data_IF_228029698762
#
_entry.id   IF_228029698762
#
_cell.length_a   1.000
_cell.length_b   1.000
_cell.length_c   1.000
_cell.angle_alpha   90.00
_cell.angle_beta   90.00
_cell.angle_gamma   90.00
#
_symmetry.space_group_name_H-M   'P 1'
#
loop_
_entity.id
_entity.type
_entity.pdbx_description
1 polymer ?
#
# COMPACT_ATOMS: atom_id res chain seq x y z
N UNK A 1 -3.27 5.02 -14.28
CA UNK A 1 -2.23 4.01 -14.64
C UNK A 1 -2.66 2.93 -13.91
N UNK A 2 -3.03 1.70 -14.37
CA UNK A 2 -2.86 0.37 -13.76
C UNK A 2 -1.28 0.03 -13.06
N UNK A 3 -2.05 -0.89 -11.72
CA UNK A 3 -0.70 -0.99 -10.66
C UNK A 3 -0.85 -2.06 -11.00
N UNK A 4 -1.16 -3.20 -11.95
CA UNK A 4 -0.78 -4.49 -12.08
C UNK A 4 0.30 -4.60 -12.86
N UNK A 5 0.97 -3.54 -13.18
CA UNK A 5 2.41 -3.68 -13.92
C UNK A 5 3.40 -2.51 -13.69
N UNK A 6 4.82 -2.80 -13.48
CA UNK A 6 5.66 -1.67 -13.57
C UNK A 6 5.80 -1.01 -15.08
N UNK A 7 5.47 0.42 -14.55
CA UNK A 7 5.74 1.45 -15.97
C UNK A 7 7.15 1.31 -16.74
N UNK A 8 8.28 0.61 -16.11
CA UNK A 8 9.59 0.51 -16.67
C UNK A 8 9.86 -0.62 -17.19
N UNK A 9 9.84 -1.98 -16.42
CA UNK A 9 10.16 -2.69 -17.07
C UNK A 9 8.92 -4.10 -17.62
N UNK A 10 7.82 -3.10 -17.37
CA UNK A 10 6.38 -4.12 -17.43
C UNK A 10 5.74 -5.07 -16.54
N UNK A 11 6.91 -5.88 -15.77
CA UNK A 11 6.74 -6.40 -14.79
C UNK A 11 5.67 -6.99 -13.99
N UNK A 12 4.56 -7.66 -13.89
CA UNK A 12 3.84 -7.76 -12.88
C UNK A 12 4.05 -7.89 -11.70
N UNK A 13 5.18 -8.07 -10.78
CA UNK A 13 5.99 -8.24 -9.59
C UNK A 13 5.99 -6.81 -8.98
N UNK A 14 4.79 -6.40 -8.53
CA UNK A 14 5.01 -4.91 -8.18
C UNK A 14 4.09 -5.09 -6.65
N UNK A 15 4.70 -3.93 -5.67
CA UNK A 15 3.93 -4.10 -4.37
C UNK A 15 4.07 -2.85 -3.99
N UNK A 16 2.85 -2.60 -3.17
CA UNK A 16 2.39 -1.56 -2.29
C UNK A 16 3.81 -1.30 -1.28
N UNK A 17 4.76 -0.12 -1.33
CA UNK A 17 5.47 0.23 -0.59
C UNK A 17 5.20 0.64 1.15
N UNK A 18 4.83 1.96 0.71
CA UNK A 18 3.89 3.37 1.61
C UNK A 18 2.86 3.71 1.16
N UNK A 19 2.62 4.59 2.01
CA UNK A 19 1.50 5.51 1.42
C UNK A 19 1.57 6.98 2.24
N UNK A 20 1.95 8.27 2.19
CA UNK A 20 1.93 9.67 2.34
C UNK A 20 0.37 9.71 3.87
N UNK A 21 -0.80 9.33 3.09
CA UNK A 21 -1.84 9.72 4.22
C UNK A 21 -2.63 8.63 3.98
N UNK A 22 -3.26 8.15 5.06
CA UNK A 22 -4.17 7.44 5.42
C UNK A 22 -4.59 7.55 5.98
N UNK A 23 -6.18 7.36 6.16
CA UNK A 23 -7.56 7.25 6.85
C UNK A 23 -7.98 5.75 7.24
N UNK A 24 -8.53 6.04 8.48
CA UNK A 24 -9.15 4.96 8.98
C UNK A 24 -10.17 5.11 8.85
N UNK A 25 -11.26 4.36 8.51
CA UNK A 25 -12.70 4.68 9.23
C UNK A 25 -13.26 3.93 10.31
N UNK A 26 -14.30 4.18 10.93
CA UNK A 26 -14.80 3.53 11.70
C UNK A 26 -15.06 1.75 11.39
N UNK A 27 -15.53 1.85 10.19
CA UNK A 27 -16.24 -0.13 10.12
C UNK A 27 -14.56 -0.65 10.17
N UNK A 28 -13.62 -0.01 9.95
CA UNK A 28 -12.47 -0.91 9.94
C UNK A 28 -11.77 -0.69 8.22
N UNK A 29 -12.33 -0.02 7.83
CA UNK A 29 -11.54 0.31 6.41
C UNK A 29 -10.72 1.03 6.19
N UNK A 30 -9.27 0.50 5.96
CA UNK A 30 -8.02 1.55 5.78
C UNK A 30 -8.11 1.78 4.22
N UNK A 31 -8.05 3.52 4.19
CA UNK A 31 -7.88 3.78 2.79
C UNK A 31 -6.76 4.67 2.60
N UNK A 32 -5.63 4.27 1.38
CA UNK A 32 -4.61 5.31 1.41
C UNK A 32 -4.84 5.86 -0.04
N UNK A 33 -4.26 7.77 0.45
CA UNK A 33 -4.43 8.38 -0.45
C UNK A 33 -2.83 8.34 -1.41
N UNK A 34 -2.78 8.54 -2.30
CA UNK A 34 -1.49 8.70 -3.04
C UNK A 34 -0.41 7.30 -3.07
N UNK A 35 -0.63 6.23 -2.59
CA UNK A 35 0.18 5.12 -2.28
C UNK A 35 1.17 5.40 -3.51
N UNK A 36 2.68 4.65 -2.88
CA UNK A 36 3.37 4.44 -3.61
C UNK A 36 3.92 2.82 -3.71
N UNK A 37 4.24 2.90 -5.05
CA UNK A 37 4.40 1.07 -5.24
C UNK A 37 5.89 1.04 -6.06
N UNK A 38 6.27 -0.10 -5.47
CA UNK A 38 7.79 -0.47 -6.00
C UNK A 38 7.57 -1.36 -6.64
N UNK A 39 8.57 -1.94 -7.80
CA UNK A 39 9.12 -3.26 -8.32
C UNK A 39 10.12 -4.26 -7.88
N UNK A 40 9.63 -5.30 -7.78
CA UNK A 40 10.30 -6.11 -7.38
C UNK A 40 11.90 -6.25 -8.06
N UNK A 41 11.15 -6.76 -9.76
CA UNK A 41 12.23 -6.67 -10.31
C UNK A 41 13.30 -5.79 -10.99
N UNK A 42 13.40 -4.58 -10.41
CA UNK A 42 14.27 -3.32 -11.28
C UNK A 42 13.69 -2.32 -10.25
N UNK A 43 13.31 -2.53 -9.04
CA UNK A 43 13.49 -1.67 -7.87
C UNK A 43 12.68 -0.28 -8.52
N UNK A 44 12.14 -0.05 -9.50
CA UNK A 44 11.37 1.41 -9.66
C UNK A 44 10.55 1.64 -8.73
N UNK A 45 10.46 2.63 -8.23
CA UNK A 45 9.41 3.25 -7.20
C UNK A 45 8.39 4.62 -7.72
N UNK A 46 7.41 4.50 -7.96
CA UNK A 46 6.01 5.17 -8.71
C UNK A 46 5.21 5.48 -7.80
N UNK A 47 4.48 6.91 -7.45
CA UNK A 47 3.54 7.51 -6.88
C UNK A 47 1.79 6.52 -7.71
N UNK A 48 1.30 6.23 -7.49
CA UNK A 48 -0.40 6.56 -7.76
C UNK A 48 -1.08 7.42 -7.46
N UNK A 49 -1.35 8.84 -8.57
CA UNK A 49 -2.28 9.45 -7.46
C UNK A 49 -4.06 8.96 -7.91
N UNK A 50 -3.91 7.87 -6.70
CA UNK A 50 -5.54 7.15 -6.20
C UNK A 50 -5.97 6.94 -4.97
N UNK A 51 -7.03 6.47 -4.42
CA UNK A 51 -7.64 6.51 -3.67
C UNK A 51 -7.82 4.97 -3.65
N UNK A 52 -6.90 4.18 -2.48
CA UNK A 52 -6.56 3.01 -2.06
C UNK A 52 -7.47 2.57 -1.12
N UNK A 53 -8.58 1.08 -1.14
CA UNK A 53 -8.60 0.78 0.02
C UNK A 53 -8.12 -0.64 0.20
N UNK A 54 -7.00 -0.84 1.14
CA UNK A 54 -6.40 -2.17 1.39
C UNK A 54 -7.18 -2.82 2.45
N UNK A 55 -8.21 -3.08 3.10
CA UNK A 55 -8.69 -4.06 3.72
C UNK A 55 -9.70 -3.57 4.48
N UNK A 56 -10.96 -4.27 4.41
CA UNK A 56 -12.04 -4.48 5.41
C UNK A 56 -11.62 -5.40 6.41
N UNK A 57 -10.72 -4.55 7.39
CA UNK A 57 -10.13 -5.72 8.82
C UNK A 57 -11.63 -6.34 9.53
N UNK A 58 -11.12 -8.09 9.49
CA UNK A 58 -12.45 -8.48 10.36
C UNK A 58 -12.22 -8.39 11.83
N UNK A 59 -11.30 -7.58 11.94
CA UNK A 59 -10.88 -7.51 13.36
C UNK A 59 -9.95 -6.14 13.75
N UNK A 60 -10.41 -5.19 14.23
CA UNK A 60 -9.80 -3.72 13.95
C UNK A 60 -8.47 -3.97 15.09
N UNK A 61 -8.11 -5.02 15.72
CA UNK A 61 -7.14 -5.05 16.92
C UNK A 61 -5.73 -5.76 16.08
N UNK A 62 -6.12 -6.37 14.61
CA UNK A 62 -4.85 -6.52 13.71
C UNK A 62 -3.91 -5.51 13.10
N UNK A 63 -4.70 -4.79 13.24
CA UNK A 63 -3.74 -3.52 12.03
C UNK A 63 -2.60 -3.01 13.14
N UNK A 64 -2.60 -2.85 14.68
CA UNK A 64 -2.05 -2.04 15.34
C UNK A 64 -0.68 -2.93 15.36
N UNK A 65 -1.16 -4.57 15.82
CA UNK A 65 0.38 -5.13 15.33
C UNK A 65 1.08 -4.97 14.06
N UNK A 66 0.58 -4.90 13.13
CA UNK A 66 1.47 -4.72 11.64
C UNK A 66 2.17 -3.52 11.45
N UNK A 67 1.64 -2.79 12.47
CA UNK A 67 2.57 -1.27 12.12
C UNK A 67 3.47 -1.08 12.82
N UNK A 68 3.58 -1.42 14.15
CA UNK A 68 4.34 -1.73 15.33
C UNK A 68 5.51 -2.38 14.74
N UNK A 69 5.54 -3.88 14.18
CA UNK A 69 6.09 -4.21 14.05
C UNK A 69 7.63 -3.91 12.54
N UNK A 70 6.60 -2.45 11.76
CA UNK A 70 7.63 -1.93 10.96
C UNK A 70 8.36 -0.99 11.43
N UNK A 71 7.99 -0.48 12.71
CA UNK A 71 8.99 0.12 13.10
C UNK A 71 10.37 0.30 14.36
N UNK A 72 10.14 -1.14 14.41
CA UNK A 72 10.94 -1.60 15.71
C UNK A 72 12.08 -2.53 14.78
N UNK A 73 12.81 -2.19 13.45
CA UNK A 73 14.08 -2.44 13.57
C UNK A 73 14.99 -1.46 12.54
#
# INVERSE_FOLDING_TARGET
MDTKECPKCKSNRVGLTFALEYEKNEDGTVVLTNPYFSCVTCEHLWQVKRVMVVSRFPNPEYFSWKLNETFEQ
#
